data_IF_470345804501
#
_entry.id   IF_470345804501
#
_cell.length_a   1.000
_cell.length_b   1.000
_cell.length_c   1.000
_cell.angle_alpha   90.00
_cell.angle_beta   90.00
_cell.angle_gamma   90.00
#
_symmetry.space_group_name_H-M   'P 1'
#
loop_
_entity.id
_entity.type
_entity.pdbx_description
1 polymer ?
#
# COMPACT_ATOMS: atom_id res chain seq x y z
N UNK A 1 38.75 10.67 -6.81
CA UNK A 1 38.05 9.81 -5.96
C UNK A 1 36.48 8.73 -6.37
N UNK A 2 36.72 7.97 -7.06
CA UNK A 2 35.66 7.61 -7.60
C UNK A 2 34.89 6.84 -6.57
N UNK A 3 33.71 7.13 -6.08
CA UNK A 3 32.44 6.50 -6.07
C UNK A 3 31.87 5.11 -6.17
N UNK A 4 32.89 4.24 -5.49
CA UNK A 4 32.20 3.07 -6.10
C UNK A 4 30.84 2.61 -5.36
N UNK A 5 29.87 2.88 -6.33
CA UNK A 5 28.52 2.59 -6.25
C UNK A 5 28.50 1.08 -5.68
N UNK A 6 28.57 0.62 -4.08
CA UNK A 6 28.37 -1.21 -3.41
C UNK A 6 27.32 -1.45 -4.45
N UNK A 7 27.35 -2.65 -4.43
CA UNK A 7 26.02 -3.43 -5.60
C UNK A 7 25.05 -3.23 -4.64
N UNK A 8 24.00 -2.58 -5.14
CA UNK A 8 22.91 -2.99 -4.07
C UNK A 8 22.28 -4.68 -3.52
N UNK A 9 22.41 -4.80 -2.50
CA UNK A 9 21.82 -6.05 -1.74
C UNK A 9 20.71 -6.68 -2.37
N UNK A 10 20.86 -7.37 -3.13
CA UNK A 10 19.58 -8.22 -3.83
C UNK A 10 18.63 -9.09 -2.92
N UNK A 11 17.70 -8.45 -2.00
CA UNK A 11 16.73 -8.53 -0.91
C UNK A 11 16.02 -9.37 -1.76
N UNK A 12 16.27 -10.47 -1.08
CA UNK A 12 15.54 -12.17 -1.75
C UNK A 12 14.12 -11.59 -1.11
N UNK A 13 12.98 -11.79 -1.87
CA UNK A 13 11.91 -11.36 -1.71
C UNK A 13 11.32 -12.78 -0.96
N UNK A 14 10.87 -12.70 0.04
CA UNK A 14 10.20 -13.98 1.31
C UNK A 14 9.56 -14.63 0.49
N UNK A 15 9.40 -16.09 0.70
CA UNK A 15 8.80 -17.02 0.12
C UNK A 15 6.86 -16.79 0.18
N UNK A 16 6.18 -17.13 -0.47
CA UNK A 16 5.07 -16.92 -0.37
C UNK A 16 4.64 -15.42 -0.92
N UNK A 17 5.39 -14.57 -1.38
CA UNK A 17 5.20 -13.52 -1.73
C UNK A 17 5.31 -13.27 -3.18
N UNK A 18 4.36 -12.48 -4.04
CA UNK A 18 4.17 -12.30 -5.70
C UNK A 18 4.29 -10.84 -5.40
N UNK A 19 4.77 -9.90 -6.47
CA UNK A 19 4.91 -9.03 -7.26
C UNK A 19 3.53 -8.25 -7.72
N UNK A 20 2.58 -7.43 -7.09
CA UNK A 20 1.77 -6.61 -7.74
C UNK A 20 1.82 -6.16 -8.66
N UNK A 21 0.95 -6.39 -9.70
CA UNK A 21 1.54 -5.57 -10.52
C UNK A 21 0.65 -4.36 -11.48
N UNK A 22 0.76 -2.87 -10.71
CA UNK A 22 0.31 -2.10 -10.68
C UNK A 22 0.91 -1.45 -12.18
N UNK A 23 0.05 -1.15 -12.98
CA UNK A 23 0.60 -0.18 -14.11
C UNK A 23 0.57 1.02 -14.11
N UNK A 24 0.24 1.75 -13.35
CA UNK A 24 -0.30 3.00 -13.36
C UNK A 24 -0.84 3.34 -11.88
N UNK A 25 -0.96 4.92 -11.65
CA UNK A 25 -1.46 5.46 -10.69
C UNK A 25 -0.16 5.44 -9.29
N UNK A 26 -1.04 5.98 -8.02
CA UNK A 26 -0.12 6.27 -6.93
C UNK A 26 1.12 4.94 -6.78
N UNK A 27 0.30 3.91 -6.83
CA UNK A 27 0.61 2.50 -5.39
C UNK A 27 1.69 1.75 -6.96
N UNK A 28 1.93 2.69 -8.35
CA UNK A 28 2.93 2.67 -9.00
C UNK A 28 4.30 3.28 -8.59
N UNK A 29 3.80 4.33 -8.06
CA UNK A 29 4.98 5.24 -7.57
C UNK A 29 5.62 5.26 -6.53
N UNK A 30 4.88 4.50 -5.22
CA UNK A 30 5.52 4.07 -3.93
C UNK A 30 5.60 2.28 -3.93
N UNK A 31 5.89 1.71 -4.97
CA UNK A 31 5.95 0.94 -5.05
C UNK A 31 7.51 0.20 -4.93
N UNK A 32 8.13 -0.91 -5.35
CA UNK A 32 7.30 -2.48 -5.79
C UNK A 32 6.58 -3.17 -4.56
N UNK A 33 5.31 -2.92 -4.32
CA UNK A 33 4.18 -3.24 -3.38
C UNK A 33 4.35 -5.08 -3.78
N UNK A 34 3.67 -5.85 -2.39
CA UNK A 34 4.21 -7.47 -3.01
C UNK A 34 2.87 -7.79 -2.00
N UNK A 35 2.15 -8.92 -2.26
CA UNK A 35 1.21 -9.66 -1.40
C UNK A 35 1.46 -11.25 -1.67
N UNK A 36 0.68 -11.54 -0.11
CA UNK A 36 0.56 -13.13 -0.26
C UNK A 36 -0.56 -13.52 0.03
N UNK A 37 -0.40 -15.00 -0.87
CA UNK A 37 -1.78 -15.49 -1.10
C UNK A 37 -2.02 -16.63 -0.17
N UNK A 38 -2.27 -16.33 1.15
CA UNK A 38 -2.31 -17.74 1.85
C UNK A 38 -3.92 -18.25 1.88
N UNK A 39 -3.92 -19.23 2.22
CA UNK A 39 -5.34 -19.96 2.53
C UNK A 39 -6.44 -19.04 3.75
N UNK A 40 -5.90 -18.94 4.64
CA UNK A 40 -6.11 -18.19 5.50
C UNK A 40 -5.98 -16.70 6.13
N UNK A 41 -5.05 -16.33 5.66
CA UNK A 41 -4.10 -14.63 5.76
C UNK A 41 -3.53 -14.14 4.38
N UNK A 42 -4.14 -13.51 4.66
CA UNK A 42 -4.04 -12.49 3.11
C UNK A 42 -3.05 -10.94 3.58
N UNK A 43 -1.93 -11.11 3.21
CA UNK A 43 -0.74 -9.78 3.52
C UNK A 43 -0.22 -9.22 2.48
N UNK A 44 -0.04 -7.97 2.16
CA UNK A 44 1.24 -7.10 1.40
C UNK A 44 1.82 -6.70 2.14
N UNK A 45 2.86 -6.63 1.32
CA UNK A 45 4.03 -6.06 2.12
C UNK A 45 5.00 -4.89 1.07
N UNK A 46 5.84 -4.42 1.23
CA UNK A 46 7.18 -3.65 0.56
C UNK A 46 8.25 -3.74 1.19
N UNK A 47 9.29 -3.65 0.79
CA UNK A 47 10.56 -3.43 1.44
C UNK A 47 11.03 -1.63 1.38
N UNK A 48 11.47 -1.67 2.40
CA UNK A 48 11.74 -0.17 2.62
C UNK A 48 12.85 0.08 1.80
N UNK A 49 12.73 1.15 0.96
CA UNK A 49 13.53 1.71 -0.25
C UNK A 49 13.37 3.05 0.02
N UNK A 50 14.92 3.52 -0.46
CA UNK A 50 15.01 5.20 -0.38
C UNK A 50 14.07 6.56 -0.91
N UNK A 51 13.11 6.05 -1.47
CA UNK A 51 11.93 6.96 -2.23
C UNK A 51 10.76 6.89 -0.88
N UNK A 52 10.77 5.84 -0.01
CA UNK A 52 9.64 5.68 1.16
C UNK A 52 10.39 6.55 2.19
N UNK A 53 11.36 7.14 2.20
CA UNK A 53 12.14 7.62 3.87
C UNK A 53 12.32 9.02 3.73
N UNK A 54 12.21 9.83 5.09
CA UNK A 54 12.20 10.88 5.87
C UNK A 54 13.84 11.22 5.24
N UNK A 55 14.30 12.19 5.84
CA UNK A 55 15.60 12.42 6.07
C UNK A 55 16.58 11.94 7.47
N UNK A 56 15.94 11.14 8.22
CA UNK A 56 16.21 9.80 8.91
C UNK A 56 16.59 8.56 8.79
N UNK A 57 15.96 8.53 7.12
CA UNK A 57 16.09 6.94 6.04
C UNK A 57 14.98 5.95 7.25
N UNK A 58 13.86 6.54 7.97
CA UNK A 58 12.86 5.60 8.07
C UNK A 58 11.77 5.82 7.20
N UNK A 59 11.08 4.85 6.90
CA UNK A 59 9.73 5.38 5.71
C UNK A 59 8.96 5.98 6.53
N UNK A 60 8.51 7.59 5.90
CA UNK A 60 7.78 8.03 6.49
C UNK A 60 6.29 7.77 6.95
N UNK A 61 5.71 8.48 8.23
CA UNK A 61 4.45 8.46 8.24
C UNK A 61 3.43 8.51 7.12
N UNK A 62 3.43 9.61 6.05
CA UNK A 62 2.41 9.14 5.21
C UNK A 62 2.55 8.33 3.94
N UNK A 63 3.80 7.45 4.07
CA UNK A 63 3.96 5.74 3.38
C UNK A 63 3.65 5.24 3.96
N UNK A 64 3.64 4.82 5.20
CA UNK A 64 2.93 4.04 5.75
C UNK A 64 1.47 4.09 6.25
N UNK A 65 0.53 4.79 6.10
CA UNK A 65 -0.37 5.47 5.96
C UNK A 65 -1.53 5.03 4.83
N UNK A 66 -0.52 5.35 3.86
CA UNK A 66 -0.91 4.80 2.57
C UNK A 66 -0.85 3.37 2.10
N UNK A 67 0.03 2.54 2.82
CA UNK A 67 0.23 1.36 2.99
C UNK A 67 -0.62 0.67 3.89
N UNK A 68 -1.21 1.04 4.78
CA UNK A 68 -2.21 0.94 6.00
C UNK A 68 -3.38 1.12 4.84
N UNK A 69 -3.77 1.58 4.23
CA UNK A 69 -5.06 2.12 3.61
C UNK A 69 -5.24 0.86 2.31
N UNK A 70 -4.02 0.44 1.94
CA UNK A 70 -4.26 -0.11 0.56
C UNK A 70 -4.17 -1.67 1.36
N UNK A 71 -3.36 -2.42 2.37
CA UNK A 71 -3.89 -3.54 3.11
C UNK A 71 -4.81 -3.65 3.86
N UNK A 72 -5.37 -2.86 4.22
CA UNK A 72 -6.80 -2.90 5.34
C UNK A 72 -7.72 -2.77 4.67
N UNK A 73 -7.74 -1.89 3.19
CA UNK A 73 -8.87 -1.75 2.76
C UNK A 73 -8.45 -3.54 2.04
N UNK A 74 -7.54 -3.77 1.36
CA UNK A 74 -7.75 -5.18 0.82
C UNK A 74 -8.63 -6.17 1.17
N UNK A 75 -8.83 -6.01 2.63
CA UNK A 75 -9.69 -7.05 3.92
C UNK A 75 -10.53 -7.02 3.43
N UNK A 76 -11.46 -6.04 3.06
CA UNK A 76 -12.84 -5.73 1.88
C UNK A 76 -12.94 -6.73 0.81
N UNK A 77 -12.50 -6.50 -0.54
CA UNK A 77 -12.22 -6.83 -1.46
C UNK A 77 -11.74 -8.43 -1.39
N UNK A 78 -11.29 -9.13 -0.33
CA UNK A 78 -11.15 -10.19 -0.18
C UNK A 78 -12.14 -11.49 -0.09
N UNK A 79 -13.22 -10.61 1.06
CA UNK A 79 -14.73 -11.24 1.10
C UNK A 79 -15.42 -11.50 0.18
N UNK A 80 -15.21 -10.15 -1.35
CA UNK A 80 -16.43 -9.76 -1.91
C UNK A 80 -15.96 -9.72 -3.37
N UNK A 81 -14.51 -9.30 -3.68
CA UNK A 81 -14.23 -8.59 -4.92
C UNK A 81 -14.88 -7.78 -5.04
N UNK A 82 -14.93 -6.78 -4.00
CA UNK A 82 -15.54 -5.33 -4.32
C UNK A 82 -14.71 -4.16 -4.12
N UNK A 83 -15.03 -3.13 -4.69
CA UNK A 83 -14.57 -2.18 -4.98
C UNK A 83 -14.96 -1.12 -3.55
N UNK A 84 -13.76 -0.34 -3.15
CA UNK A 84 -13.77 0.48 -2.02
C UNK A 84 -13.82 1.61 -2.57
N UNK A 85 -14.11 2.54 -1.17
CA UNK A 85 -13.08 4.17 -1.19
C UNK A 85 -13.15 3.89 0.42
N UNK A 86 -11.98 4.83 1.00
CA UNK A 86 -11.84 5.14 2.42
C UNK A 86 -12.79 6.23 2.71
N UNK A 87 -13.16 6.02 3.80
CA UNK A 87 -14.21 7.10 4.63
C UNK A 87 -13.14 7.70 5.61
N UNK A 88 -12.36 6.60 6.66
CA UNK A 88 -11.51 6.99 7.40
C UNK A 88 -10.62 5.71 7.65
N UNK A 89 -9.65 6.46 8.56
CA UNK A 89 -8.43 5.83 9.07
C UNK A 89 -8.06 6.73 10.52
N UNK A 90 -8.17 5.70 11.42
CA UNK A 90 -7.39 5.52 12.61
C UNK A 90 -6.07 5.15 12.75
N UNK A 91 -5.50 5.97 13.18
CA UNK A 91 -3.68 5.17 12.84
C UNK A 91 -3.01 5.90 13.93
N UNK A 92 -2.71 4.83 14.66
CA UNK A 92 -1.48 4.70 15.77
C UNK A 92 0.01 4.27 15.41
N UNK A 93 0.84 5.45 15.61
CA UNK A 93 2.64 4.99 15.40
C UNK A 93 2.74 4.69 16.47
N UNK A 94 3.58 3.07 16.39
CA UNK A 94 4.19 2.47 17.49
C UNK A 94 5.90 2.53 17.38
N UNK A 95 5.94 2.34 16.31
CA UNK A 95 7.74 2.29 15.92
C UNK A 95 8.19 2.54 14.18
N UNK A 96 8.94 3.12 14.52
CA UNK A 96 9.91 2.97 12.80
C UNK A 96 9.97 1.89 12.05
N UNK A 97 10.00 1.75 10.93
CA UNK A 97 10.23 1.23 9.73
C UNK A 97 11.64 1.72 9.01
N UNK A 98 12.44 1.28 8.80
CA UNK A 98 13.95 1.64 8.62
C UNK A 98 14.13 1.44 6.91
N UNK A 99 15.34 1.63 6.81
CA UNK A 99 15.93 1.72 5.05
C UNK A 99 16.16 0.22 5.12
N UNK A 100 15.91 -0.57 3.83
CA UNK A 100 15.93 -2.21 3.91
C UNK A 100 15.28 -2.91 4.83
N UNK A 101 14.23 -2.44 5.75
CA UNK A 101 13.21 -3.56 6.25
C UNK A 101 12.10 -4.23 5.78
N UNK A 102 11.72 -5.43 5.62
CA UNK A 102 10.45 -5.50 5.00
C UNK A 102 9.53 -5.77 5.89
N UNK A 103 8.52 -4.67 5.54
CA UNK A 103 6.96 -4.40 5.76
C UNK A 103 5.97 -5.12 5.98
N UNK A 104 5.36 -5.79 6.81
CA UNK A 104 4.07 -6.32 6.22
C UNK A 104 2.82 -5.78 6.88
N UNK A 105 1.84 -5.72 6.52
CA UNK A 105 0.64 -5.30 6.75
C UNK A 105 -0.65 -6.48 6.08
N UNK A 106 -1.49 -6.27 7.46
CA UNK A 106 -3.02 -7.28 7.15
C UNK A 106 -3.91 -6.40 7.80
N UNK A 107 -5.21 -6.49 7.40
CA UNK A 107 -6.79 -5.90 7.83
C UNK A 107 -7.68 -7.14 8.23
N UNK A 108 -8.54 -7.34 9.58
CA UNK A 108 -9.84 -7.87 9.58
C UNK A 108 -11.13 -7.16 9.54
N UNK A 109 -11.84 -7.62 8.52
CA UNK A 109 -13.07 -6.84 8.86
C UNK A 109 -13.76 -7.32 10.04
N UNK A 110 -13.97 -6.57 11.18
CA UNK A 110 -15.02 -6.84 12.39
C UNK A 110 -16.14 -6.17 12.07
N UNK A 111 -16.59 -5.08 11.38
CA UNK A 111 -18.20 -4.94 11.06
C UNK A 111 -18.32 -4.72 9.84
N UNK A 112 -19.84 -5.33 9.76
CA UNK A 112 -19.95 -4.65 7.92
C UNK A 112 -21.38 -4.43 8.68
N UNK A 113 -21.97 -2.96 7.79
CA UNK A 113 -23.07 -2.73 8.39
C UNK A 113 -23.87 -1.59 6.69
N UNK A 114 -24.97 -2.39 6.05
CA UNK A 114 -24.97 -1.52 4.48
C UNK A 114 -23.22 -1.86 3.67
N UNK A 115 -23.03 -0.69 3.06
CA UNK A 115 -22.08 -0.72 2.40
C UNK A 115 -20.68 -0.09 2.89
N UNK A 116 -21.08 -0.03 4.67
CA UNK A 116 -19.91 0.02 5.29
C UNK A 116 -19.21 -0.86 5.98
N UNK A 117 -17.91 -0.98 5.72
CA UNK A 117 -16.75 -2.21 6.61
C UNK A 117 -15.83 -1.70 7.58
N UNK A 118 -16.05 -1.98 8.55
CA UNK A 118 -14.96 -1.52 9.63
C UNK A 118 -14.13 -2.47 9.57
N UNK A 119 -12.70 -2.43 9.42
CA UNK A 119 -11.47 -3.04 9.26
C UNK A 119 -10.65 -2.74 10.73
N UNK A 120 -10.01 -3.55 11.09
CA UNK A 120 -8.79 -2.97 12.15
C UNK A 120 -8.00 -3.83 11.72
N UNK A 121 -6.99 -3.43 11.29
CA UNK A 121 -5.61 -3.53 11.25
C UNK A 121 -4.26 -3.18 11.61
N UNK A 122 -3.07 -3.64 11.20
CA UNK A 122 -1.80 -4.38 11.88
C UNK A 122 -0.92 -3.75 10.29
N UNK A 123 0.25 -3.15 10.97
CA UNK A 123 1.58 -3.11 9.74
C UNK A 123 2.82 -3.44 10.96
N UNK A 124 3.70 -4.10 10.37
CA UNK A 124 4.52 -5.03 11.54
C UNK A 124 6.18 -5.36 10.55
N UNK A 125 7.22 -5.51 10.94
CA UNK A 125 8.44 -5.98 10.96
C UNK A 125 8.75 -6.84 11.58
N UNK A 126 9.19 -8.03 10.89
CA UNK A 126 8.83 -9.12 11.85
C UNK A 126 8.15 -9.51 12.83
N UNK A 127 8.63 -9.31 14.14
CA UNK A 127 8.23 -9.41 14.95
C UNK A 127 7.55 -7.87 15.98
N UNK A 128 8.27 -6.81 15.29
CA UNK A 128 7.84 -5.69 15.62
C UNK A 128 6.75 -4.96 15.29
N UNK A 129 5.78 -4.25 15.54
CA UNK A 129 4.66 -3.63 15.59
C UNK A 129 5.13 -2.40 14.81
N UNK A 130 4.50 -1.96 13.74
CA UNK A 130 5.01 -0.63 13.68
C UNK A 130 3.80 0.72 13.64
N UNK A 131 2.67 0.01 13.31
CA UNK A 131 1.11 0.92 13.34
C UNK A 131 0.44 -0.19 13.14
N UNK A 132 -0.74 0.34 14.38
CA UNK A 132 -1.97 -0.26 14.37
C UNK A 132 -3.13 0.68 13.93
N UNK A 133 -4.17 0.19 13.66
CA UNK A 133 -5.41 1.14 13.57
C UNK A 133 -6.68 0.44 13.26
N UNK A 134 -7.84 1.27 12.80
CA UNK A 134 -8.96 1.03 12.08
C UNK A 134 -9.44 1.51 10.84
N UNK A 135 -9.63 1.05 9.75
CA UNK A 135 -10.08 1.78 8.92
C UNK A 135 -11.62 1.69 9.00
N UNK A 136 -12.57 2.62 7.94
CA UNK A 136 -14.09 2.58 7.51
C UNK A 136 -13.76 2.87 5.98
N UNK A 137 -13.77 1.72 5.48
CA UNK A 137 -14.52 1.42 3.67
C UNK A 137 -15.96 1.37 3.27
N UNK A 138 -15.88 2.24 2.24
CA UNK A 138 -17.46 2.23 1.52
C UNK A 138 -17.34 1.44 0.18
N UNK A 139 -18.20 0.30 0.48
CA UNK A 139 -18.34 -0.32 -1.21
C UNK A 139 -18.81 0.24 -2.24
N UNK A 140 -18.34 0.49 -3.04
CA UNK A 140 -19.39 1.34 -4.00
C UNK A 140 -19.46 0.51 -5.06
N UNK A 141 -20.54 0.13 -6.65
CA UNK A 141 -20.72 -0.23 -7.46
C UNK A 141 -19.23 0.38 -8.27
N UNK A 142 -19.15 -0.67 -9.21
CA UNK A 142 -18.36 -1.19 -10.08
C UNK A 142 -18.26 -0.16 -11.87
N UNK A 143 -18.58 1.20 -11.63
CA UNK A 143 -18.71 1.80 -13.08
C UNK A 143 -17.47 1.59 -13.72
N UNK A 144 -17.99 1.21 -15.03
CA UNK A 144 -16.59 1.37 -15.95
C UNK A 144 -16.13 2.69 -16.32
N UNK A 145 -14.52 2.50 -16.47
CA UNK A 145 -13.39 3.25 -16.27
C UNK A 145 -13.90 4.29 -17.65
N UNK A 146 -14.77 5.27 -17.51
CA UNK A 146 -14.96 6.24 -18.93
C UNK A 146 -13.19 6.47 -19.76
N UNK A 147 -13.37 5.84 -20.22
CA UNK A 147 -11.92 6.54 -21.30
C UNK A 147 -11.56 7.89 -21.27
N UNK A 148 -10.38 7.54 -20.71
CA UNK A 148 -9.72 9.69 -20.39
C UNK A 148 -10.51 10.27 -21.55
N UNK A 149 -10.48 11.85 -21.28
CA UNK A 149 -10.82 12.14 -22.39
C UNK A 149 -9.59 12.73 -23.04
N UNK A 150 -9.17 11.97 -24.35
CA UNK A 150 -8.39 12.41 -25.10
C UNK A 150 -7.55 14.63 -24.38
N UNK A 151 -6.26 14.07 -23.47
CA UNK A 151 -6.20 15.34 -23.39
C UNK A 151 -5.44 16.28 -25.36
N UNK A 152 -6.28 17.20 -25.46
CA UNK A 152 -5.97 17.84 -26.98
C UNK A 152 -4.95 18.34 -26.67
N UNK A 153 -3.98 18.41 -27.38
CA UNK A 153 -2.74 19.15 -27.94
C UNK A 153 -3.63 20.52 -27.52
N UNK A 154 -2.85 21.17 -26.93
CA UNK A 154 -2.92 22.86 -26.84
C UNK A 154 -2.35 22.88 -28.66
N UNK A 155 -3.10 23.51 -29.24
CA UNK A 155 -2.17 24.14 -30.52
C UNK A 155 -1.84 25.01 -30.07
N UNK A 156 -0.11 25.29 -30.20
CA UNK A 156 0.26 26.63 -30.36
C UNK A 156 0.08 27.24 -31.54
N UNK A 157 -0.84 27.96 -31.28
CA UNK A 157 -1.12 29.36 -32.59
C UNK A 157 0.12 30.31 -32.06
N UNK A 158 1.48 30.37 -32.62
CA UNK A 158 2.52 31.23 -32.61
C UNK A 158 2.24 32.16 -34.13
N UNK A 159 1.53 33.24 -33.47
CA UNK A 159 1.39 34.59 -34.06
C UNK A 159 2.10 35.97 -33.70
#
# INVERSE_FOLDING_TARGET
MSDELTPSQSHVIPEGYSLLNWHRGFGRQIGPLYEHNGPTEYRRAFLVEEHHTNGMMNARGGMIMTFADMAWGHAVSTSDSLWWVTVRMTCDFLSSARLGEWVEGSGEVVLQQDDLYTVRGRIWCGDRTIMTGTGIFKVIEQRPIAARPSLNKVSNHGG
#
